data_IF_734193849617
#
_entry.id   IF_734193849617
#
_cell.length_a   1.000
_cell.length_b   1.000
_cell.length_c   1.000
_cell.angle_alpha   90.00
_cell.angle_beta   90.00
_cell.angle_gamma   90.00
#
_symmetry.space_group_name_H-M   'P 1'
#
loop_
_entity.id
_entity.type
_entity.pdbx_description
1 polymer ?
#
# COMPACT_ATOMS: atom_id res chain seq x y z
N UNK A 1 -19.60 34.38 -2.37
CA UNK A 1 -19.00 33.68 -1.18
C UNK A 1 -19.10 32.35 -1.45
N UNK A 2 -18.45 31.32 -2.45
CA UNK A 2 -18.39 30.21 -2.02
C UNK A 2 -16.48 29.52 -1.79
N UNK A 3 -16.74 28.59 -1.10
CA UNK A 3 -16.02 27.87 0.00
C UNK A 3 -14.32 27.37 -1.45
N UNK A 4 -13.72 27.78 -1.26
CA UNK A 4 -12.28 26.85 -2.13
C UNK A 4 -12.08 25.75 -0.55
N UNK A 5 -13.15 25.02 -0.77
CA UNK A 5 -12.38 24.14 0.42
C UNK A 5 -10.98 23.28 -0.55
N UNK A 6 -9.90 23.66 -0.07
CA UNK A 6 -8.72 23.00 -0.21
C UNK A 6 -7.97 21.45 -0.42
N UNK A 7 -7.96 21.27 -1.59
CA UNK A 7 -7.89 19.54 -1.60
C UNK A 7 -6.17 18.99 -0.83
N UNK A 8 -5.65 19.99 -0.61
CA UNK A 8 -4.42 20.01 -0.02
C UNK A 8 -4.88 19.68 1.41
N UNK A 9 -5.37 20.10 2.25
CA UNK A 9 -5.53 19.69 3.39
C UNK A 9 -6.05 18.13 3.87
N UNK A 10 -6.78 17.37 2.60
CA UNK A 10 -7.12 16.42 2.39
C UNK A 10 -5.90 15.44 2.39
N UNK A 11 -5.19 15.53 1.80
CA UNK A 11 -3.94 15.10 1.15
C UNK A 11 -3.23 14.81 2.20
N UNK A 12 -2.96 16.23 2.27
CA UNK A 12 -2.13 16.39 3.89
C UNK A 12 -2.78 15.46 5.26
N UNK A 13 -4.00 15.21 5.39
CA UNK A 13 -4.57 14.70 6.57
C UNK A 13 -4.40 13.10 6.05
N UNK A 14 -4.40 12.71 5.02
CA UNK A 14 -3.82 10.92 4.65
C UNK A 14 -2.65 10.42 5.21
N UNK A 15 -1.85 11.52 5.06
CA UNK A 15 -0.05 11.34 4.53
C UNK A 15 0.36 11.32 6.72
N UNK A 16 -0.66 12.30 7.38
CA UNK A 16 -0.46 11.51 8.74
C UNK A 16 -0.95 10.73 9.59
N UNK A 17 -1.69 9.61 8.82
CA UNK A 17 -1.98 7.73 9.20
C UNK A 17 -1.27 7.43 8.71
N UNK A 18 -0.07 7.61 7.91
CA UNK A 18 0.71 6.18 7.81
C UNK A 18 2.34 6.48 8.49
N UNK A 19 1.90 6.97 9.40
CA UNK A 19 3.54 6.74 10.07
C UNK A 19 3.34 5.44 10.49
N UNK A 20 4.27 4.20 10.25
CA UNK A 20 4.53 2.94 10.47
C UNK A 20 5.30 3.28 12.16
N UNK A 21 5.04 3.36 13.30
CA UNK A 21 5.21 3.11 14.33
C UNK A 21 6.52 1.86 14.58
N UNK A 22 7.80 2.22 14.37
CA UNK A 22 9.06 1.42 14.32
C UNK A 22 8.89 1.04 15.45
N UNK A 23 8.37 -0.30 15.98
CA UNK A 23 8.54 -0.91 16.75
C UNK A 23 10.15 -0.95 16.81
N UNK A 24 11.52 -0.53 17.80
CA UNK A 24 12.39 -0.75 17.81
C UNK A 24 12.72 -2.32 17.88
N UNK A 25 13.38 -3.02 17.01
CA UNK A 25 13.86 -4.18 17.20
C UNK A 25 14.67 -4.78 18.37
N UNK A 26 14.15 -5.18 19.52
CA UNK A 26 14.60 -5.73 20.87
C UNK A 26 15.79 -6.31 20.15
N UNK A 27 17.42 -5.95 20.08
CA UNK A 27 18.37 -7.18 20.24
C UNK A 27 17.71 -8.04 20.47
N UNK A 28 17.63 -9.16 19.81
CA UNK A 28 17.68 -10.72 20.32
C UNK A 28 18.98 -11.15 20.13
N UNK A 29 19.92 -10.80 20.81
CA UNK A 29 21.08 -11.59 21.74
C UNK A 29 21.10 -12.52 21.38
N UNK A 30 21.90 -13.12 20.83
CA UNK A 30 22.10 -14.58 20.06
C UNK A 30 23.15 -14.91 21.44
N UNK A 31 22.44 -15.34 22.98
CA UNK A 31 23.20 -15.91 23.79
C UNK A 31 23.76 -17.52 23.55
N UNK A 32 24.41 -17.49 22.95
CA UNK A 32 25.65 -18.04 22.66
C UNK A 32 26.46 -18.31 24.17
N UNK A 33 25.84 -19.04 25.01
CA UNK A 33 26.08 -18.83 26.19
C UNK A 33 26.91 -20.47 26.00
N UNK A 34 28.17 -20.14 25.78
CA UNK A 34 29.09 -21.39 25.87
C UNK A 34 29.58 -20.87 27.15
N UNK A 35 29.84 -21.73 28.32
CA UNK A 35 30.96 -22.48 29.06
C UNK A 35 31.49 -21.57 29.76
N UNK A 36 30.58 -21.17 30.99
CA UNK A 36 31.40 -21.02 32.25
C UNK A 36 30.80 -21.51 33.16
N UNK A 37 31.17 -22.23 33.83
CA UNK A 37 30.68 -23.10 34.87
C UNK A 37 32.29 -24.12 35.62
N UNK A 38 33.50 -23.22 35.18
CA UNK A 38 34.80 -24.01 35.34
C UNK A 38 35.85 -23.02 35.86
N UNK A 39 35.16 -21.54 36.08
CA UNK A 39 36.31 -20.46 36.06
C UNK A 39 35.88 -19.61 37.90
N UNK A 40 34.99 -20.21 38.28
CA UNK A 40 34.48 -19.56 39.60
C UNK A 40 35.02 -20.26 40.33
N UNK A 41 35.38 -21.59 40.79
CA UNK A 41 36.07 -22.18 41.75
C UNK A 41 36.93 -21.49 42.06
N UNK A 42 37.87 -20.88 42.15
CA UNK A 42 39.17 -20.46 42.73
C UNK A 42 38.84 -19.06 43.27
N UNK A 43 38.27 -18.19 43.03
CA UNK A 43 37.56 -17.19 43.68
C UNK A 43 36.56 -17.26 45.00
N UNK A 44 36.28 -18.64 45.07
CA UNK A 44 35.38 -18.44 46.33
C UNK A 44 35.98 -19.44 47.91
N UNK A 45 37.09 -19.83 47.56
CA UNK A 45 37.95 -20.19 48.79
C UNK A 45 38.31 -19.71 49.80
N UNK A 46 37.95 -18.05 50.12
CA UNK A 46 38.05 -17.51 51.10
C UNK A 46 37.31 -16.62 51.99
N UNK A 47 36.08 -17.10 51.59
CA UNK A 47 34.82 -16.73 52.52
C UNK A 47 33.81 -17.96 53.15
N UNK A 48 34.95 -19.09 52.99
CA UNK A 48 34.15 -20.62 53.42
C UNK A 48 34.45 -20.70 55.18
N UNK A 49 35.27 -20.17 55.83
CA UNK A 49 35.20 -20.03 57.10
C UNK A 49 34.67 -19.79 58.16
N UNK A 50 33.62 -19.05 57.80
CA UNK A 50 32.69 -18.44 58.92
C UNK A 50 31.02 -19.19 57.87
N UNK A 51 30.61 -20.25 57.19
CA UNK A 51 29.50 -20.83 56.98
C UNK A 51 29.49 -22.24 57.52
N UNK A 52 29.60 -23.11 58.18
CA UNK A 52 29.82 -24.22 58.94
C UNK A 52 28.14 -24.75 59.07
N UNK A 53 27.82 -23.59 59.58
CA UNK A 53 26.41 -24.37 59.94
C UNK A 53 24.82 -23.63 59.17
N UNK A 54 25.24 -23.27 58.05
CA UNK A 54 24.14 -22.71 57.17
C UNK A 54 23.64 -24.17 56.19
N UNK A 55 22.20 -24.92 56.02
CA UNK A 55 22.50 -25.32 55.00
C UNK A 55 22.24 -24.45 53.81
N UNK A 56 23.16 -24.83 52.81
CA UNK A 56 23.20 -24.10 51.18
C UNK A 56 22.10 -25.02 50.88
N UNK A 57 20.71 -24.38 49.99
CA UNK A 57 19.97 -24.84 49.45
C UNK A 57 20.77 -25.69 48.13
N UNK A 58 20.16 -26.66 48.04
CA UNK A 58 21.33 -27.51 46.69
C UNK A 58 20.04 -27.41 45.45
N UNK A 59 21.06 -26.90 44.44
CA UNK A 59 20.32 -26.51 43.17
C UNK A 59 20.18 -27.85 43.02
N UNK A 60 18.41 -28.00 42.76
CA UNK A 60 18.13 -29.35 41.99
C UNK A 60 18.49 -29.88 41.01
N UNK A 61 18.95 -31.42 40.82
CA UNK A 61 19.78 -31.53 39.60
C UNK A 61 18.68 -31.69 38.30
N UNK A 62 19.13 -30.79 37.54
CA UNK A 62 18.22 -30.78 36.18
C UNK A 62 18.31 -32.45 35.26
N UNK A 63 17.36 -32.85 34.88
CA UNK A 63 17.31 -34.09 34.21
C UNK A 63 17.77 -33.98 32.85
N UNK A 64 17.15 -32.71 32.05
CA UNK A 64 18.06 -32.32 31.13
C UNK A 64 19.75 -31.69 31.15
N UNK A 65 20.07 -31.68 31.90
CA UNK A 65 21.25 -31.12 31.82
C UNK A 65 22.47 -32.08 32.07
N UNK A 66 21.66 -33.05 33.06
CA UNK A 66 22.90 -34.14 33.62
C UNK A 66 22.52 -35.32 32.16
N UNK A 67 21.36 -35.10 31.89
CA UNK A 67 21.77 -36.96 30.62
C UNK A 67 22.91 -36.60 29.79
N UNK A 68 23.65 -36.76 29.33
CA UNK A 68 24.77 -36.29 28.22
C UNK A 68 24.05 -36.77 26.80
N UNK A 69 23.14 -37.66 26.98
CA UNK A 69 22.58 -38.20 25.83
C UNK A 69 21.50 -36.86 25.60
N UNK A 70 20.82 -36.50 26.36
CA UNK A 70 19.70 -35.33 25.82
C UNK A 70 20.75 -34.13 25.27
N UNK A 71 21.88 -33.46 25.85
CA UNK A 71 22.26 -32.63 25.47
C UNK A 71 22.96 -32.77 24.19
N UNK A 72 23.63 -34.26 23.88
CA UNK A 72 23.98 -34.18 22.42
C UNK A 72 22.78 -34.24 21.48
N UNK A 73 21.18 -35.26 21.41
CA UNK A 73 20.29 -34.85 20.73
C UNK A 73 20.07 -33.18 20.89
N UNK A 74 19.82 -32.45 21.51
CA UNK A 74 19.76 -30.94 21.85
C UNK A 74 20.82 -30.32 20.63
N UNK A 75 21.96 -30.42 20.78
CA UNK A 75 22.84 -30.08 20.16
C UNK A 75 22.51 -30.19 18.76
N UNK A 76 22.22 -31.96 18.34
CA UNK A 76 22.05 -32.22 16.92
C UNK A 76 20.55 -31.25 16.62
N UNK A 77 19.69 -31.29 17.18
CA UNK A 77 18.42 -30.67 16.69
C UNK A 77 18.75 -29.69 16.12
N UNK A 78 19.29 -28.69 17.24
CA UNK A 78 19.68 -27.26 16.88
C UNK A 78 20.30 -26.81 15.54
N UNK A 79 21.39 -27.80 15.25
CA UNK A 79 22.53 -27.97 14.23
C UNK A 79 21.61 -28.43 12.84
N UNK A 80 20.80 -29.40 13.09
CA UNK A 80 19.97 -30.18 12.20
C UNK A 80 18.67 -28.76 11.31
N UNK A 81 17.86 -28.39 12.03
CA UNK A 81 17.32 -26.56 12.55
C UNK A 81 17.94 -25.76 11.87
N UNK A 82 19.34 -25.36 11.81
CA UNK A 82 20.18 -23.97 11.39
C UNK A 82 20.71 -24.51 9.84
N UNK A 83 20.93 -25.60 9.44
CA UNK A 83 21.21 -26.27 8.41
C UNK A 83 20.12 -27.14 7.59
N UNK A 84 19.22 -27.10 7.87
CA UNK A 84 17.66 -26.86 7.30
C UNK A 84 17.50 -28.54 6.87
N UNK A 85 18.13 -29.01 7.31
CA UNK A 85 18.19 -30.59 7.25
C UNK A 85 17.05 -31.30 7.68
N UNK A 86 16.12 -30.53 8.63
CA UNK A 86 14.37 -31.20 9.23
C UNK A 86 13.68 -30.26 7.45
N UNK A 87 12.38 -31.39 7.49
CA UNK A 87 11.16 -30.61 7.14
C UNK A 87 10.71 -29.56 7.56
N UNK A 88 11.69 -28.24 6.90
CA UNK A 88 11.28 -26.74 7.00
C UNK A 88 9.76 -26.48 6.22
N UNK A 89 8.78 -27.19 7.09
CA UNK A 89 7.75 -26.64 7.13
C UNK A 89 7.85 -25.75 8.17
N UNK A 90 7.95 -23.96 7.62
CA UNK A 90 8.01 -22.82 8.33
C UNK A 90 6.90 -23.23 9.32
N UNK A 91 7.24 -22.92 10.53
CA UNK A 91 5.83 -22.55 11.26
C UNK A 91 4.76 -21.54 11.18
N UNK A 92 3.95 -21.52 11.21
CA UNK A 92 2.76 -20.94 10.72
C UNK A 92 3.17 -19.19 11.37
N UNK A 93 3.73 -18.98 11.85
CA UNK A 93 4.16 -17.64 12.67
C UNK A 93 4.86 -16.79 11.76
N UNK A 94 6.15 -17.76 11.53
CA UNK A 94 7.05 -17.42 10.12
C UNK A 94 6.47 -16.94 8.96
N UNK A 95 5.99 -18.33 8.17
CA UNK A 95 5.11 -18.11 7.35
C UNK A 95 4.23 -16.74 7.24
N UNK A 96 3.11 -16.68 8.00
CA UNK A 96 2.89 -15.33 8.15
C UNK A 96 3.91 -13.85 7.92
N UNK A 97 4.91 -14.03 8.86
CA UNK A 97 6.15 -12.91 9.15
C UNK A 97 6.48 -12.54 7.62
N UNK A 98 6.79 -13.39 7.06
CA UNK A 98 7.50 -13.49 5.31
C UNK A 98 6.19 -12.81 4.88
N UNK A 99 5.47 -13.52 4.62
CA UNK A 99 3.96 -13.26 3.81
C UNK A 99 3.63 -11.76 3.98
N UNK A 100 3.17 -11.34 5.18
CA UNK A 100 2.97 -9.65 5.29
C UNK A 100 4.32 -9.10 5.13
N UNK A 101 5.67 -9.46 4.82
CA UNK A 101 6.93 -8.59 4.85
C UNK A 101 6.74 -8.70 3.35
N UNK A 102 6.27 -9.94 2.31
CA UNK A 102 6.10 -9.43 1.05
C UNK A 102 5.25 -8.51 0.90
N UNK A 103 3.89 -8.92 0.85
CA UNK A 103 3.00 -8.00 0.88
C UNK A 103 3.09 -6.97 0.69
N UNK A 104 3.96 -6.31 2.30
CA UNK A 104 4.05 -4.40 2.28
C UNK A 104 5.33 -3.72 1.41
N UNK A 105 6.10 -4.78 1.12
CA UNK A 105 6.76 -4.62 -0.09
C UNK A 105 5.91 -4.62 -1.48
N UNK A 106 5.16 -5.36 -1.87
CA UNK A 106 4.76 -5.19 -3.22
C UNK A 106 3.60 -3.97 -3.14
N UNK A 107 3.06 -4.10 -2.02
CA UNK A 107 1.53 -2.61 -1.92
C UNK A 107 2.97 -1.37 -2.43
N UNK A 108 4.16 -1.06 -1.19
CA UNK A 108 4.64 -0.18 -1.35
C UNK A 108 5.40 -0.30 -2.60
N UNK A 109 5.67 -0.90 -3.91
CA UNK A 109 6.08 -0.84 -5.26
C UNK A 109 4.91 -0.16 -5.46
N UNK A 110 3.58 -1.12 -5.88
CA UNK A 110 2.58 -0.85 -6.40
C UNK A 110 2.12 0.50 -6.08
N UNK A 111 1.97 1.11 -5.08
CA UNK A 111 2.32 2.60 -4.69
C UNK A 111 2.85 3.27 -5.50
N UNK A 112 3.91 3.04 -6.08
CA UNK A 112 5.26 3.83 -6.24
C UNK A 112 4.63 3.73 -7.78
N UNK A 113 4.53 2.83 -8.14
CA UNK A 113 4.27 2.10 -10.05
C UNK A 113 3.67 3.54 -10.37
N UNK A 114 3.77 3.97 -11.66
CA UNK A 114 3.82 4.70 -12.41
C UNK A 114 2.16 4.17 -13.07
N UNK A 115 1.40 5.32 -13.34
CA UNK A 115 0.34 4.54 -14.05
C UNK A 115 0.98 4.19 -15.09
N UNK A 116 -0.19 2.88 -15.44
CA UNK A 116 -0.14 2.20 -16.77
C UNK A 116 -0.14 2.79 -17.86
N UNK A 117 0.94 2.71 -19.12
CA UNK A 117 0.76 3.39 -20.53
C UNK A 117 -0.84 3.38 -21.01
N UNK A 118 -1.70 1.74 -20.43
CA UNK A 118 -2.86 1.83 -20.75
C UNK A 118 -3.76 3.12 -20.17
N UNK A 119 -3.28 2.83 -18.59
CA UNK A 119 -4.31 4.23 -17.69
C UNK A 119 -3.83 5.29 -18.43
N UNK A 120 -2.94 5.58 -18.59
CA UNK A 120 -2.20 7.13 -19.50
C UNK A 120 -3.17 7.67 -20.74
N UNK A 121 -3.23 6.52 -21.69
CA UNK A 121 -3.91 6.34 -23.12
C UNK A 121 -5.90 7.02 -22.61
N UNK A 122 -6.11 5.78 -20.88
CA UNK A 122 -7.59 6.07 -20.98
C UNK A 122 -8.08 7.62 -20.35
N UNK A 123 -7.06 8.32 -19.47
CA UNK A 123 -6.99 9.42 -19.03
C UNK A 123 -7.05 10.52 -20.10
N UNK A 124 -6.16 10.56 -21.02
CA UNK A 124 -6.06 11.39 -22.04
C UNK A 124 -7.42 10.87 -22.88
N UNK A 125 -8.16 9.96 -23.28
CA UNK A 125 -9.27 10.01 -23.87
C UNK A 125 -10.49 10.56 -22.98
N UNK A 126 -10.07 10.54 -21.67
CA UNK A 126 -11.38 10.82 -21.34
C UNK A 126 -11.56 12.94 -21.04
N UNK A 127 -10.20 12.94 -20.81
CA UNK A 127 -9.75 14.59 -20.59
C UNK A 127 -10.24 15.21 -22.19
N UNK A 128 -10.06 14.51 -23.75
CA UNK A 128 -10.28 15.21 -25.06
C UNK A 128 -12.14 14.76 -24.70
N UNK A 129 -12.67 13.81 -24.05
CA UNK A 129 -14.19 13.67 -24.02
C UNK A 129 -14.91 15.00 -23.42
N UNK A 130 -13.75 15.32 -22.04
CA UNK A 130 -14.52 16.25 -20.83
C UNK A 130 -14.39 17.37 -22.07
N UNK A 131 -13.12 18.00 -22.33
CA UNK A 131 -12.86 18.94 -23.52
C UNK A 131 -14.29 19.27 -24.54
N UNK A 132 -14.58 17.93 -25.51
CA UNK A 132 -15.72 18.68 -26.48
C UNK A 132 -16.90 18.25 -25.55
N UNK A 133 -17.58 18.31 -24.29
CA UNK A 133 -18.62 18.09 -23.56
C UNK A 133 -18.70 19.63 -23.20
N UNK A 134 -17.54 20.67 -22.99
CA UNK A 134 -17.54 21.97 -22.71
C UNK A 134 -17.61 22.36 -23.83
N UNK A 135 -16.73 22.50 -24.30
CA UNK A 135 -17.31 22.99 -26.24
C UNK A 135 -18.66 23.17 -26.27
N UNK A 136 -18.83 21.72 -26.70
CA UNK A 136 -20.26 21.81 -27.14
C UNK A 136 -21.66 22.06 -25.94
N UNK A 137 -21.28 22.11 -24.91
CA UNK A 137 -22.06 23.25 -23.91
C UNK A 137 -22.25 25.07 -23.92
N UNK A 138 -20.85 25.18 -24.37
CA UNK A 138 -20.36 26.45 -24.94
C UNK A 138 -21.47 27.07 -26.00
N UNK A 139 -20.71 26.28 -27.07
CA UNK A 139 -21.44 26.71 -28.55
C UNK A 139 -23.24 26.55 -28.35
N UNK A 140 -23.96 25.96 -27.02
CA UNK A 140 -25.19 25.72 -27.06
C UNK A 140 -25.57 26.93 -26.47
N UNK A 141 -24.77 27.45 -25.11
CA UNK A 141 -25.00 28.97 -24.41
C UNK A 141 -24.58 30.07 -25.58
N UNK A 142 -23.82 29.70 -26.43
CA UNK A 142 -23.33 31.03 -27.05
C UNK A 142 -24.63 31.09 -28.15
N UNK A 143 -25.35 30.19 -28.69
CA UNK A 143 -26.67 29.85 -29.28
C UNK A 143 -28.21 30.86 -28.40
N UNK A 144 -27.90 30.23 -27.56
CA UNK A 144 -28.86 30.93 -26.54
C UNK A 144 -28.65 32.29 -26.24
N UNK A 145 -27.58 32.73 -26.04
CA UNK A 145 -27.01 34.08 -25.61
C UNK A 145 -27.18 35.11 -27.05
N UNK A 146 -27.45 34.78 -28.15
CA UNK A 146 -27.95 35.71 -29.63
C UNK A 146 -28.73 36.29 -28.97
N UNK A 147 -29.11 37.47 -29.08
CA UNK A 147 -30.31 38.70 -29.28
C UNK A 147 -31.24 37.96 -29.85
N UNK A 148 -32.36 37.94 -29.26
CA UNK A 148 -33.47 37.15 -29.49
C UNK A 148 -34.22 38.05 -30.84
N UNK A 149 -33.74 38.78 -31.18
CA UNK A 149 -34.09 40.01 -33.00
C UNK A 149 -33.45 39.57 -33.66
N UNK A 150 -31.96 39.13 -33.55
CA UNK A 150 -31.17 38.42 -34.24
C UNK A 150 -31.52 36.86 -34.99
N UNK A 151 -32.09 36.17 -33.54
CA UNK A 151 -32.63 34.65 -34.02
C UNK A 151 -33.65 35.02 -34.95
N UNK A 152 -34.62 35.86 -34.74
CA UNK A 152 -36.06 36.00 -35.28
C UNK A 152 -35.71 36.18 -36.74
N UNK A 153 -34.76 37.27 -37.08
CA UNK A 153 -34.58 37.85 -38.19
C UNK A 153 -34.11 36.83 -39.05
N UNK A 154 -33.19 35.56 -38.52
CA UNK A 154 -32.58 35.06 -39.13
C UNK A 154 -33.78 33.44 -40.01
N UNK A 155 -34.39 33.45 -38.79
CA UNK A 155 -35.88 32.75 -39.21
C UNK A 155 -36.45 32.95 -40.52
N UNK A 156 -36.88 34.75 -40.02
CA UNK A 156 -37.41 35.26 -41.21
C UNK A 156 -36.62 34.67 -42.50
N UNK A 157 -35.70 35.45 -42.81
CA UNK A 157 -34.84 34.60 -43.89
C UNK A 157 -34.70 33.44 -43.97
N UNK A 158 -35.08 32.28 -43.40
CA UNK A 158 -35.23 30.96 -44.00
C UNK A 158 -35.99 30.89 -44.31
N UNK A 159 -37.53 30.96 -43.48
CA UNK A 159 -38.52 30.90 -44.36
C UNK A 159 -38.70 31.57 -45.37
N UNK A 160 -38.77 32.91 -45.84
CA UNK A 160 -38.73 33.49 -47.18
C UNK A 160 -37.59 32.54 -48.45
N UNK A 161 -36.94 32.52 -47.89
CA UNK A 161 -35.74 31.72 -48.52
C UNK A 161 -36.36 30.11 -48.82
N UNK A 162 -37.17 29.21 -48.32
CA UNK A 162 -38.06 28.16 -48.77
C UNK A 162 -39.37 27.91 -49.03
N UNK A 163 -39.77 29.86 -49.04
CA UNK A 163 -41.18 29.90 -49.88
C UNK A 163 -40.76 30.06 -51.33
N UNK A 164 -39.60 30.70 -51.43
CA UNK A 164 -39.11 31.01 -53.06
C UNK A 164 -38.50 29.93 -53.82
N UNK A 165 -38.03 29.15 -52.92
CA UNK A 165 -37.69 27.72 -53.68
C UNK A 165 -38.93 27.02 -54.02
N UNK A 166 -39.88 26.83 -53.09
CA UNK A 166 -40.95 26.33 -53.55
C UNK A 166 -41.85 26.64 -54.55
N UNK A 167 -42.21 28.12 -54.55
CA UNK A 167 -42.38 28.83 -55.67
C UNK A 167 -41.88 28.76 -56.92
N UNK A 168 -39.95 28.25 -57.03
CA UNK A 168 -39.63 27.70 -58.17
C UNK A 168 -39.64 26.87 -58.41
N UNK A 169 -39.56 25.51 -57.63
CA UNK A 169 -40.22 24.64 -57.94
C UNK A 169 -41.23 23.78 -58.64
N UNK A 170 -42.65 24.89 -57.97
CA UNK A 170 -43.73 24.53 -58.85
C UNK A 170 -43.73 25.26 -60.09
N UNK A 171 -43.19 26.86 -60.56
CA UNK A 171 -42.78 27.21 -62.01
C UNK A 171 -42.46 26.07 -62.91
N UNK A 172 -41.34 25.58 -62.49
CA UNK A 172 -40.71 24.06 -63.04
C UNK A 172 -41.53 23.15 -63.47
N UNK A 173 -42.66 22.58 -63.01
CA UNK A 173 -43.48 21.42 -63.08
C UNK A 173 -44.85 21.99 -64.39
N UNK A 174 -45.40 23.22 -64.29
CA UNK A 174 -46.02 23.66 -65.18
C UNK A 174 -45.47 23.62 -66.87
N UNK A 175 -43.88 23.87 -66.81
CA UNK A 175 -43.42 24.17 -68.15
C UNK A 175 -42.43 22.58 -68.96
N UNK A 176 -43.36 21.86 -68.84
CA UNK A 176 -43.49 20.00 -69.57
C UNK A 176 -44.59 19.99 -69.75
#
# INVERSE_FOLDING_TARGET
MCLRVTSSLLKKSMLLYFVPQMVSPRNVERNDIAENSRSETVAQEQIMENHDHLIRPKKPSNPVLESPRHRVLHRELRVSHRWGLLPAEKCELQRVMEQRRLEQQREREQAQRPLSDLDQQLSRRRQRLLAYELEEQKRQEDRQNVPEFVRVKDNLRRVCVSENESRSFGLRLQSS
#
